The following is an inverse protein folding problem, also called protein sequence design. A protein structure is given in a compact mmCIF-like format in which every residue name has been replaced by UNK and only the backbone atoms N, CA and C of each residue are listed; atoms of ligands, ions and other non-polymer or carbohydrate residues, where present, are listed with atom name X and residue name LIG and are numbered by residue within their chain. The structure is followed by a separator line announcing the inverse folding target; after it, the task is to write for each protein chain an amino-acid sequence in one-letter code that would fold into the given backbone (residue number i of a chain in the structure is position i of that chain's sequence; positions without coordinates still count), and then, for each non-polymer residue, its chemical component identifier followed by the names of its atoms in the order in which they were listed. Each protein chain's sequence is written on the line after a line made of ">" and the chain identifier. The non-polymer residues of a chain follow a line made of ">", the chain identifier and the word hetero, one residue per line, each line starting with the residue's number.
data_IF_931043234938
#
_entry.id   IF_931043234938
#
_cell.length_a   1.000
_cell.length_b   1.000
_cell.length_c   1.000
_cell.angle_alpha   90.00
_cell.angle_beta   90.00
_cell.angle_gamma   90.00
#
_symmetry.space_group_name_H-M   'P 1'
#
loop_
_entity.id
_entity.type
_entity.pdbx_description
1 polymer ?
#
# COMPACT_ATOMS: atom_id res chain seq x y z
N UNK A 1 -3.35 -7.12 24.64
CA UNK A 1 -2.60 -5.97 23.94
C UNK A 1 -3.42 -4.50 24.38
N UNK A 2 -2.19 -3.67 24.36
CA UNK A 2 -2.77 -1.91 24.27
C UNK A 2 -3.26 -2.04 23.15
N UNK A 3 -4.58 -1.02 22.45
CA UNK A 3 -5.12 -0.29 21.43
C UNK A 3 -4.06 0.78 21.50
N UNK A 4 -3.70 0.81 19.85
CA UNK A 4 -2.62 1.73 19.26
C UNK A 4 -3.40 2.76 18.07
N UNK A 5 -2.99 3.65 18.03
CA UNK A 5 -3.03 5.21 17.04
C UNK A 5 -2.04 5.40 16.67
N UNK A 6 -2.28 5.81 15.44
CA UNK A 6 -1.58 6.60 14.29
C UNK A 6 -1.54 7.98 15.51
N UNK A 7 -0.77 8.58 15.16
CA UNK A 7 -0.46 9.97 15.81
C UNK A 7 0.29 11.08 15.16
N UNK A 8 0.77 10.82 14.14
CA UNK A 8 2.01 11.85 12.79
C UNK A 8 2.11 10.80 12.00
N UNK A 9 2.20 11.25 10.73
CA UNK A 9 2.37 11.00 9.82
C UNK A 9 3.57 11.82 8.69
N UNK A 10 4.23 11.44 8.05
CA UNK A 10 5.24 11.85 6.75
C UNK A 10 5.02 11.10 5.62
N UNK A 11 5.32 12.13 4.68
CA UNK A 11 5.56 11.60 3.57
C UNK A 11 6.08 12.63 2.32
N UNK A 12 7.23 12.22 1.27
CA UNK A 12 7.59 13.02 0.40
C UNK A 12 6.66 12.64 -0.75
N UNK A 13 6.73 13.80 -1.69
CA UNK A 13 6.66 13.92 -3.10
C UNK A 13 7.22 12.27 -3.81
N UNK A 14 6.18 11.99 -4.57
CA UNK A 14 6.68 10.68 -5.22
C UNK A 14 7.52 11.15 -6.67
N UNK A 15 8.97 10.87 -6.61
CA UNK A 15 9.50 11.30 -7.91
C UNK A 15 9.98 10.21 -8.86
N UNK A 16 10.10 10.53 -10.33
CA UNK A 16 10.49 9.55 -11.15
C UNK A 16 11.86 9.18 -10.97
N UNK A 17 12.51 10.18 -10.14
CA UNK A 17 14.02 10.11 -9.72
C UNK A 17 14.50 11.41 -9.16
N UNK A 18 15.37 11.03 -8.18
CA UNK A 18 15.49 11.75 -7.00
C UNK A 18 17.49 11.93 -6.63
N UNK A 19 17.98 13.23 -6.45
CA UNK A 19 19.00 12.82 -5.56
C UNK A 19 19.67 12.27 -4.82
N UNK A 20 18.43 12.43 -3.73
CA UNK A 20 18.42 11.81 -2.29
C UNK A 20 18.79 10.56 -2.27
N UNK A 21 20.02 10.37 -1.29
CA UNK A 21 20.01 8.66 -0.99
C UNK A 21 19.39 8.21 -0.05
N UNK A 22 19.10 7.43 0.25
CA UNK A 22 18.02 5.98 0.49
C UNK A 22 17.91 6.64 1.99
N UNK A 23 18.77 6.71 2.46
CA UNK A 23 18.85 7.24 3.91
C UNK A 23 18.46 8.45 4.62
N UNK A 24 18.66 9.28 3.46
CA UNK A 24 18.14 11.05 3.55
C UNK A 24 16.53 11.02 3.13
N UNK A 25 16.05 10.02 2.26
CA UNK A 25 14.44 9.85 2.15
C UNK A 25 14.38 9.69 3.35
N UNK A 26 14.56 8.23 3.86
CA UNK A 26 13.40 7.37 4.73
C UNK A 26 13.84 8.62 5.83
N UNK A 27 15.06 9.30 6.37
CA UNK A 27 15.29 9.79 7.97
C UNK A 27 14.32 11.54 7.49
N UNK A 28 14.26 11.90 6.15
CA UNK A 28 13.31 13.01 6.08
C UNK A 28 11.77 12.37 7.12
N UNK A 29 11.15 11.70 5.85
CA UNK A 29 10.01 11.02 6.08
C UNK A 29 9.81 10.85 7.66
N UNK A 30 10.83 10.31 8.35
CA UNK A 30 10.58 10.27 9.73
C UNK A 30 10.48 11.31 10.25
N UNK A 31 11.57 12.38 10.29
CA UNK A 31 11.36 13.62 10.30
C UNK A 31 9.81 14.63 10.71
N UNK A 32 9.37 14.43 9.46
CA UNK A 32 8.30 14.90 9.19
C UNK A 32 6.75 14.20 9.99
N UNK A 33 6.87 12.92 10.11
CA UNK A 33 6.21 11.91 10.85
C UNK A 33 6.28 12.41 12.57
N UNK A 34 7.37 12.61 12.69
CA UNK A 34 7.62 13.32 13.97
C UNK A 34 6.90 14.56 14.14
N UNK A 35 7.52 15.50 13.35
CA UNK A 35 6.53 16.83 13.63
C UNK A 35 5.51 16.76 13.65
N UNK A 36 4.63 16.09 12.60
CA UNK A 36 3.32 16.09 13.04
C UNK A 36 2.79 15.34 14.14
N UNK A 37 3.25 14.94 14.95
CA UNK A 37 3.30 14.35 16.39
C UNK A 37 3.54 15.20 17.03
N UNK A 38 4.26 15.69 16.76
CA UNK A 38 5.13 17.19 18.21
C UNK A 38 6.08 16.33 18.91
N UNK A 39 6.66 15.44 18.33
CA UNK A 39 7.86 14.89 18.93
C UNK A 39 9.05 14.41 18.81
N UNK A 40 10.20 14.60 19.55
CA UNK A 40 11.56 14.48 19.36
C UNK A 40 12.09 13.14 19.53
N UNK A 41 11.62 11.69 20.19
CA UNK A 41 12.07 11.11 20.41
C UNK A 41 11.60 9.54 19.66
N UNK A 42 11.43 8.84 19.57
CA UNK A 42 11.06 7.52 19.42
C UNK A 42 11.75 6.02 20.09
N UNK A 43 10.79 5.36 20.64
CA UNK A 43 12.04 3.78 21.33
C UNK A 43 11.99 2.82 20.01
N UNK A 44 11.41 2.94 19.03
CA UNK A 44 11.57 1.78 18.68
C UNK A 44 11.64 1.78 16.60
N UNK A 45 12.05 1.99 15.81
CA UNK A 45 12.34 2.31 14.27
C UNK A 45 12.13 0.61 13.39
N UNK A 46 10.97 0.60 12.56
CA UNK A 46 10.65 -0.37 11.45
C UNK A 46 10.96 -0.29 10.14
N UNK A 47 11.80 -0.49 9.66
CA UNK A 47 12.12 0.32 8.70
C UNK A 47 11.61 -1.42 7.56
N UNK A 48 11.03 -0.21 6.10
CA UNK A 48 10.50 -1.26 5.31
C UNK A 48 11.69 -0.73 3.98
N UNK A 49 12.04 -1.95 3.45
CA UNK A 49 12.57 -1.66 1.53
C UNK A 49 12.62 -3.16 0.91
N UNK A 50 13.01 -3.19 -0.12
CA UNK A 50 12.62 -4.26 -0.86
C UNK A 50 13.95 -4.51 -2.04
N UNK A 51 14.37 -3.21 -2.17
CA UNK A 51 15.79 -3.47 -3.57
C UNK A 51 17.00 -2.84 -3.24
N UNK A 52 16.90 -2.69 -1.87
CA UNK A 52 18.18 -1.46 -1.72
C UNK A 52 19.46 -2.61 -1.72
N UNK A 53 19.33 -3.77 -1.48
CA UNK A 53 20.49 -4.99 -1.55
C UNK A 53 21.24 -5.06 -3.22
N UNK A 54 19.85 -4.88 -3.96
CA UNK A 54 19.95 -5.35 -5.59
C UNK A 54 20.26 -4.13 -6.51
N UNK A 55 19.95 -2.93 -5.84
CA UNK A 55 20.00 -1.91 -6.55
C UNK A 55 21.08 -0.79 -6.44
N UNK A 56 21.09 -0.29 -5.08
CA UNK A 56 22.47 0.18 -4.17
C UNK A 56 23.42 -0.68 -3.39
N UNK A 57 23.29 -1.54 -3.33
CA UNK A 57 24.26 -2.56 -2.75
C UNK A 57 24.39 -2.41 -1.19
N UNK A 58 22.99 -1.75 -0.95
CA UNK A 58 22.87 -1.37 0.16
C UNK A 58 21.98 -2.52 1.54
N UNK A 59 22.31 -2.88 2.57
CA UNK A 59 22.11 -3.66 3.77
C UNK A 59 21.49 -2.82 4.87
N UNK A 60 21.11 -3.16 6.01
CA UNK A 60 20.84 -2.72 7.05
C UNK A 60 20.30 -1.44 7.22
N UNK A 61 19.09 -0.93 6.33
CA UNK A 61 18.47 0.15 6.01
C UNK A 61 18.38 0.88 7.33
N UNK A 62 17.48 0.10 8.22
CA UNK A 62 16.90 0.42 9.60
C UNK A 62 18.02 1.33 10.45
N UNK A 63 19.21 1.03 11.10
CA UNK A 63 20.18 1.70 11.81
C UNK A 63 20.46 2.77 10.54
N UNK A 64 20.46 2.56 9.53
CA UNK A 64 21.19 3.84 9.00
C UNK A 64 20.17 5.17 8.48
N UNK A 65 18.88 4.80 8.39
CA UNK A 65 17.69 5.78 8.32
C UNK A 65 17.51 6.64 10.20
N UNK A 66 17.71 5.33 10.96
CA UNK A 66 18.09 5.92 12.42
C UNK A 66 19.10 6.81 12.75
N UNK A 67 20.46 6.73 12.39
CA UNK A 67 21.96 7.53 12.52
C UNK A 67 21.02 8.71 11.73
N UNK A 68 20.57 8.69 10.77
CA UNK A 68 20.71 9.50 9.89
C UNK A 68 19.23 11.00 10.42
N UNK A 69 18.68 10.33 10.78
CA UNK A 69 17.44 10.79 11.57
C UNK A 69 17.95 11.16 12.97
N UNK A 70 18.78 10.83 13.50
CA UNK A 70 19.64 11.45 15.05
C UNK A 70 19.32 10.81 15.56
N UNK A 71 18.26 9.75 15.70
CA UNK A 71 17.76 8.32 16.37
C UNK A 71 18.77 7.29 17.00
N UNK A 72 19.58 7.40 18.26
CA UNK A 72 20.92 6.81 18.58
C UNK A 72 19.97 6.33 19.87
N UNK A 73 20.61 4.76 19.52
CA UNK A 73 20.12 3.79 20.74
C UNK A 73 18.32 3.38 20.77
N UNK A 74 18.07 3.26 19.68
CA UNK A 74 16.94 2.59 20.10
C UNK A 74 16.72 2.01 19.16
N UNK A 75 15.50 0.69 19.65
CA UNK A 75 15.49 -0.37 18.59
C UNK A 75 15.65 -0.12 17.07
N UNK A 76 16.29 -0.60 16.11
CA UNK A 76 16.01 -0.50 14.74
C UNK A 76 16.22 -1.87 13.95
N UNK A 77 14.69 -2.14 13.26
CA UNK A 77 14.90 -3.40 12.84
C UNK A 77 14.41 -3.23 11.01
N UNK A 78 14.88 -3.73 10.30
CA UNK A 78 14.32 -4.04 8.98
C UNK A 78 13.74 -5.14 8.25
N UNK A 79 12.19 -5.04 8.05
CA UNK A 79 11.20 -5.83 7.83
C UNK A 79 10.94 -6.02 6.29
N UNK A 80 10.63 -7.19 5.80
CA UNK A 80 10.53 -7.31 4.61
C UNK A 80 9.42 -8.51 4.20
N UNK A 81 8.83 -7.97 3.69
CA UNK A 81 7.57 -9.03 2.85
C UNK A 81 7.72 -8.23 1.04
N UNK A 82 8.34 -8.78 0.58
CA UNK A 82 8.26 -8.16 -1.04
C UNK A 82 7.32 -6.80 -0.98
N UNK A 83 6.52 -6.56 -2.11
CA UNK A 83 5.72 -5.62 -2.22
C UNK A 83 5.06 -4.73 -0.92
N UNK A 84 4.88 -6.27 -0.16
CA UNK A 84 4.03 -5.88 1.20
C UNK A 84 4.96 -5.37 2.72
N UNK A 85 6.10 -4.87 2.30
CA UNK A 85 7.09 -4.54 2.90
C UNK A 85 7.09 -3.60 4.32
N UNK A 86 6.32 -2.84 3.65
CA UNK A 86 6.21 -0.77 4.70
C UNK A 86 4.88 -1.75 5.03
N UNK A 87 3.49 -2.88 5.11
CA UNK A 87 2.39 -3.24 5.86
C UNK A 87 3.14 -4.21 6.63
N UNK A 88 4.46 -4.55 6.49
CA UNK A 88 4.68 -5.66 7.49
C UNK A 88 5.67 -4.85 8.32
N UNK A 89 6.09 -3.71 8.51
CA UNK A 89 6.88 -2.96 9.19
C UNK A 89 5.93 -1.59 10.17
N UNK A 90 4.75 -1.64 9.58
CA UNK A 90 3.72 -0.76 10.52
C UNK A 90 3.09 -2.16 11.29
N UNK A 91 2.53 -3.21 10.86
CA UNK A 91 2.64 -4.55 12.14
C UNK A 91 3.52 -4.95 12.63
N UNK A 92 4.73 -4.39 12.62
CA UNK A 92 5.94 -4.84 13.85
C UNK A 92 5.75 -3.57 14.88
N UNK A 93 5.37 -2.16 14.66
CA UNK A 93 5.23 -0.76 15.09
C UNK A 93 4.24 -1.28 15.87
N UNK A 94 3.28 -1.69 15.06
CA UNK A 94 1.86 -1.89 16.17
C UNK A 94 1.56 -2.90 16.78
N UNK A 95 2.95 -4.03 16.78
CA UNK A 95 2.92 -4.84 17.77
C UNK A 95 3.77 -4.74 19.18
N UNK A 96 4.92 -3.56 18.49
CA UNK A 96 5.98 -3.24 19.59
C UNK A 96 5.15 -2.14 20.47
N UNK A 97 4.30 -1.52 20.00
CA UNK A 97 3.38 -0.46 21.05
C UNK A 97 2.28 -0.97 21.83
N UNK A 98 1.68 -2.12 20.72
CA UNK A 98 0.70 -3.13 21.59
C UNK A 98 0.91 -4.08 22.41
N UNK A 99 2.16 -4.62 22.35
CA UNK A 99 2.66 -5.61 23.60
C UNK A 99 3.19 -4.51 24.85
N UNK A 100 3.48 -3.52 24.65
CA UNK A 100 4.21 -2.46 25.44
C UNK A 100 6.06 -2.57 25.67
N UNK A 101 6.24 -3.19 24.64
CA UNK A 101 7.71 -2.78 24.35
C UNK A 101 8.42 -1.59 24.25
N UNK A 102 7.14 -0.58 23.40
CA UNK A 102 7.66 0.55 23.07
C UNK A 102 6.30 1.40 23.33
N UNK A 103 6.94 2.68 23.50
CA UNK A 103 5.30 3.54 24.06
C UNK A 103 5.19 4.55 22.56
N UNK A 104 6.46 4.64 22.13
CA UNK A 104 6.31 5.02 20.80
C UNK A 104 7.21 4.84 19.57
N UNK A 105 6.72 4.66 18.69
CA UNK A 105 7.48 3.74 17.41
C UNK A 105 7.14 4.38 16.33
N UNK A 106 8.32 4.40 15.28
CA UNK A 106 8.03 4.60 14.02
C UNK A 106 8.38 3.26 12.87
N UNK A 107 7.34 3.55 11.84
CA UNK A 107 7.13 2.74 10.63
C UNK A 107 7.57 3.26 9.28
N UNK A 108 8.56 3.17 9.29
CA UNK A 108 9.22 4.00 7.77
C UNK A 108 9.28 3.26 6.66
N UNK A 109 8.93 3.55 5.54
CA UNK A 109 9.61 2.63 3.88
C UNK A 109 9.81 3.78 3.14
N UNK A 110 10.90 3.21 2.40
CA UNK A 110 11.97 3.95 1.52
C UNK A 110 12.01 2.91 0.15
N UNK A 111 11.77 3.72 -0.80
CA UNK A 111 12.70 2.97 -2.23
C UNK A 111 13.29 3.63 -2.88
N UNK A 112 14.00 3.16 -3.80
CA UNK A 112 14.72 4.11 -4.82
C UNK A 112 15.32 3.59 -5.68
N UNK A 113 14.09 2.94 -7.03
CA UNK A 113 14.09 2.09 -8.08
C UNK A 113 14.38 3.24 -9.03
N UNK A 114 14.97 3.99 -9.21
CA UNK A 114 15.86 4.68 -9.92
C UNK A 114 17.56 4.77 -10.60
N UNK A 115 17.99 4.17 -9.34
CA UNK A 115 19.39 3.97 -9.73
C UNK A 115 19.80 2.40 -10.28
N UNK A 116 19.08 1.60 -10.87
CA UNK A 116 19.42 0.37 -11.21
C UNK A 116 17.82 -0.01 -12.30
N UNK A 117 18.52 -1.30 -12.94
CA UNK A 117 17.19 -1.93 -14.03
C UNK A 117 16.60 -2.90 -12.94
N UNK A 118 15.25 -1.83 -12.50
CA UNK A 118 14.56 -2.81 -11.56
C UNK A 118 13.48 -3.92 -11.76
N UNK A 119 13.37 -4.28 -13.35
CA UNK A 119 12.45 -4.95 -13.80
C UNK A 119 13.29 -6.69 -13.10
N UNK A 120 14.66 -6.60 -13.17
CA UNK A 120 15.23 -7.91 -12.86
C UNK A 120 14.96 -8.38 -11.35
N UNK A 121 15.31 -7.26 -10.84
CA UNK A 121 14.84 -7.20 -9.27
C UNK A 121 13.62 -7.46 -8.24
N UNK A 122 13.30 -6.82 -9.13
CA UNK A 122 11.65 -7.10 -9.09
C UNK A 122 11.19 -8.89 -9.18
N UNK A 123 11.79 -9.14 -10.19
CA UNK A 123 11.62 -10.53 -10.81
C UNK A 123 11.64 -11.35 -9.54
N UNK A 124 12.43 -11.05 -9.00
CA UNK A 124 12.59 -11.96 -7.28
C UNK A 124 11.93 -12.57 -6.34
N UNK A 125 10.71 -11.63 -6.38
CA UNK A 125 9.65 -11.67 -5.89
C UNK A 125 9.04 -12.72 -5.94
N UNK A 126 9.48 -13.55 -7.15
CA UNK A 126 8.62 -14.68 -7.21
C UNK A 126 9.64 -15.90 -7.56
N UNK A 127 9.57 -17.01 -7.85
CA UNK A 127 10.07 -17.85 -7.30
C UNK A 127 11.55 -18.34 -8.27
N UNK A 128 12.10 -18.17 -7.83
CA UNK A 128 13.51 -18.06 -8.56
C UNK A 128 13.96 -18.98 -9.14
N UNK A 129 13.98 -20.13 -8.54
CA UNK A 129 14.07 -21.86 -9.32
C UNK A 129 13.14 -22.19 -10.36
N UNK A 130 11.56 -21.60 -10.26
CA UNK A 130 10.94 -22.16 -11.27
C UNK A 130 10.43 -21.14 -12.17
N UNK A 131 9.99 -20.28 -11.31
CA UNK A 131 8.98 -19.35 -12.65
C UNK A 131 10.45 -17.50 -13.08
N UNK A 132 11.33 -17.30 -12.14
CA UNK A 132 12.47 -16.50 -12.88
C UNK A 132 13.61 -17.43 -13.67
N UNK A 133 13.42 -18.26 -13.66
CA UNK A 133 14.43 -19.03 -14.49
C UNK A 133 13.53 -19.82 -15.35
N UNK A 134 11.80 -19.77 -15.79
CA UNK A 134 11.58 -19.88 -16.76
C UNK A 134 10.93 -18.19 -17.50
N UNK A 135 11.40 -17.09 -17.64
CA UNK A 135 11.44 -15.81 -17.83
C UNK A 135 10.63 -15.58 -17.27
N UNK A 136 9.48 -15.34 -16.58
CA UNK A 136 8.39 -15.19 -15.57
C UNK A 136 8.77 -13.46 -15.20
N UNK A 137 7.89 -12.84 -14.72
CA UNK A 137 7.97 -11.65 -14.57
C UNK A 137 6.74 -11.29 -13.90
N UNK A 138 6.91 -10.00 -13.09
CA UNK A 138 5.65 -9.68 -12.30
C UNK A 138 4.73 -9.14 -13.25
N UNK A 139 4.89 -8.37 -14.59
CA UNK A 139 4.10 -7.87 -15.45
C UNK A 139 3.41 -9.36 -15.71
N UNK A 140 4.11 -10.35 -16.54
CA UNK A 140 3.43 -11.33 -17.07
C UNK A 140 3.15 -12.46 -16.38
N UNK A 141 2.77 -12.38 -15.02
CA UNK A 141 1.95 -13.37 -14.19
C UNK A 141 0.78 -12.44 -14.06
N UNK A 142 0.58 -11.04 -14.19
CA UNK A 142 -0.23 -10.26 -13.86
C UNK A 142 -1.39 -10.49 -14.94
N UNK A 143 -0.63 -10.48 -16.20
CA UNK A 143 -1.36 -10.17 -17.28
C UNK A 143 -2.04 -11.86 -17.55
N UNK A 144 -1.24 -13.22 -17.37
CA UNK A 144 -1.83 -13.92 -17.18
C UNK A 144 -3.33 -14.40 -16.57
N UNK A 145 -2.75 -13.53 -14.96
CA UNK A 145 -4.29 -13.54 -14.46
C UNK A 145 -5.53 -12.48 -15.21
N UNK A 146 -5.21 -11.60 -15.72
CA UNK A 146 -6.03 -10.73 -16.58
C UNK A 146 -6.66 -11.40 -17.70
N UNK A 147 -6.10 -12.12 -18.61
CA UNK A 147 -6.07 -12.99 -19.86
C UNK A 147 -7.34 -14.07 -18.78
N UNK A 148 -6.96 -15.10 -17.94
CA UNK A 148 -7.74 -15.99 -17.10
C UNK A 148 -9.26 -15.33 -16.87
N UNK A 149 -9.17 -14.23 -16.52
CA UNK A 149 -9.98 -13.23 -15.67
C UNK A 149 -11.08 -13.17 -16.90
N UNK A 150 -10.67 -12.78 -17.84
CA UNK A 150 -11.16 -11.84 -18.79
C UNK A 150 -12.11 -13.39 -19.68
N UNK A 151 -11.37 -14.60 -19.97
CA UNK A 151 -11.59 -15.89 -20.72
C UNK A 151 -12.76 -16.37 -19.88
N UNK A 152 -12.48 -16.72 -18.39
CA UNK A 152 -13.05 -17.21 -17.61
C UNK A 152 -14.56 -16.53 -17.21
N UNK A 153 -15.15 -15.05 -16.89
CA UNK A 153 -15.82 -14.18 -16.73
C UNK A 153 -16.45 -13.34 -18.38
N UNK A 154 -16.17 -13.68 -19.09
CA UNK A 154 -16.10 -12.96 -20.03
C UNK A 154 -16.18 -11.57 -20.25
N UNK A 155 -15.47 -10.86 -19.33
CA UNK A 155 -15.11 -9.55 -19.50
C UNK A 155 -14.68 -9.01 -20.61
N UNK A 156 -15.56 -7.70 -20.86
CA UNK A 156 -15.15 -7.11 -22.29
C UNK A 156 -13.76 -6.48 -22.15
N UNK A 157 -13.09 -6.29 -23.35
CA UNK A 157 -11.75 -6.15 -23.34
C UNK A 157 -11.21 -4.99 -22.58
N UNK A 158 -11.94 -3.95 -22.52
CA UNK A 158 -11.90 -2.33 -21.90
C UNK A 158 -13.05 -2.50 -20.84
N UNK A 159 -13.22 -3.62 -19.95
CA UNK A 159 -13.58 -4.09 -18.55
C UNK A 159 -12.40 -3.36 -17.65
N UNK A 160 -11.65 -3.24 -17.49
CA UNK A 160 -11.02 -3.21 -16.44
C UNK A 160 -9.94 -1.40 -16.18
N UNK A 161 -10.63 -0.71 -17.72
CA UNK A 161 -10.06 0.35 -18.08
C UNK A 161 -10.08 1.98 -16.93
N UNK A 162 -11.17 1.62 -16.31
CA UNK A 162 -11.22 2.35 -15.34
C UNK A 162 -10.84 2.52 -13.72
N UNK A 163 -9.89 1.26 -13.68
CA UNK A 163 -9.06 1.15 -12.53
C UNK A 163 -7.36 2.69 -12.75
N UNK A 164 -7.16 2.61 -13.93
CA UNK A 164 -6.00 3.50 -13.83
C UNK A 164 -6.98 5.11 -14.06
N UNK A 165 -7.74 4.94 -14.61
CA UNK A 165 -8.56 6.45 -15.37
C UNK A 165 -9.20 7.10 -13.92
N UNK A 166 -9.79 6.14 -12.93
CA UNK A 166 -10.33 6.96 -11.57
C UNK A 166 -8.78 7.32 -10.36
N UNK A 167 -7.66 5.85 -10.87
CA UNK A 167 -6.58 6.43 -10.13
C UNK A 167 -5.91 7.73 -10.53
N UNK A 168 -5.73 8.05 -12.06
CA UNK A 168 -4.82 9.35 -12.18
C UNK A 168 -6.06 10.75 -12.12
N UNK A 169 -7.16 10.44 -11.96
CA UNK A 169 -8.26 11.50 -11.69
C UNK A 169 -8.17 11.79 -9.87
N UNK A 170 -7.84 11.17 -9.28
CA UNK A 170 -7.71 11.47 -8.08
C UNK A 170 -6.27 11.98 -7.46
N UNK A 171 -5.31 11.72 -8.36
CA UNK A 171 -3.99 11.83 -8.37
C UNK A 171 -3.66 13.34 -8.72
N UNK A 172 -4.56 13.97 -9.41
CA UNK A 172 -4.51 15.21 -9.96
C UNK A 172 -4.70 16.22 -8.62
N UNK A 173 -5.43 15.93 -7.45
CA UNK A 173 -5.11 16.66 -6.60
C UNK A 173 -4.62 15.87 -5.19
N UNK A 174 -3.22 15.56 -5.61
CA UNK A 174 -2.74 15.06 -4.50
C UNK A 174 -1.47 15.58 -5.00
N UNK A 175 -0.52 16.12 -4.36
CA UNK A 175 1.04 16.74 -4.27
C UNK A 175 1.82 16.34 -3.99
N UNK A 176 1.88 15.45 -3.61
CA UNK A 176 2.85 13.91 -3.56
C UNK A 176 2.71 12.95 -4.68
N UNK A 177 1.78 12.93 -5.62
CA UNK A 177 1.58 12.08 -6.98
C UNK A 177 2.57 12.18 -8.02
N UNK A 178 3.18 11.27 -8.70
CA UNK A 178 3.72 11.18 -9.49
C UNK A 178 3.33 12.04 -10.51
N UNK A 179 2.28 11.52 -11.29
CA UNK A 179 1.23 11.85 -11.94
C UNK A 179 0.50 13.10 -11.76
N UNK A 180 0.21 13.63 -11.14
CA UNK A 180 -0.60 14.79 -10.34
C UNK A 180 -0.61 15.92 -11.64
N UNK A 181 -0.28 16.33 -12.69
CA UNK A 181 -0.31 16.71 -13.85
C UNK A 181 -0.84 16.07 -15.09
N UNK A 182 -1.27 14.39 -14.84
CA UNK A 182 -1.47 13.47 -15.82
C UNK A 182 -2.86 13.86 -15.80
N UNK A 183 -3.15 13.92 -17.43
CA UNK A 183 -5.03 13.97 -17.15
C UNK A 183 -5.29 12.40 -18.75
N UNK A 184 -5.90 11.34 -17.66
CA UNK A 184 -5.81 10.06 -17.76
C UNK A 184 -7.67 9.50 -18.58
N UNK A 185 -7.85 9.26 -19.93
CA UNK A 185 -8.92 8.61 -20.40
C UNK A 185 -8.97 7.28 -20.96
N UNK A 186 -10.40 6.80 -21.18
CA UNK A 186 -10.33 5.21 -21.46
C UNK A 186 -9.77 4.93 -22.69
N UNK A 187 -9.68 6.27 -23.88
CA UNK A 187 -9.01 6.13 -25.05
C UNK A 187 -7.72 6.36 -25.01
N UNK A 188 -6.65 7.08 -23.52
CA UNK A 188 -5.70 7.14 -23.18
C UNK A 188 -4.87 5.58 -22.99
N UNK A 189 -5.89 5.07 -22.12
CA UNK A 189 -6.26 3.69 -21.15
C UNK A 189 -5.57 2.38 -22.55
N UNK A 190 -6.69 2.70 -23.50
CA UNK A 190 -6.77 1.44 -24.33
C UNK A 190 -5.89 1.86 -25.40
N UNK A 191 -5.43 3.14 -26.02
CA UNK A 191 -4.13 3.05 -27.16
C UNK A 191 -2.63 3.04 -26.21
N UNK A 192 -2.80 2.61 -25.03
CA UNK A 192 -0.66 2.07 -24.25
C UNK A 192 -0.30 1.32 -24.89
N UNK A 193 0.25 1.29 -24.95
CA UNK A 193 1.54 0.02 -25.59
C UNK A 193 1.50 -1.34 -24.36
N UNK A 194 0.70 -2.63 -25.42
CA UNK A 194 0.86 -3.51 -25.04
C UNK A 194 2.76 -4.22 -24.22
N UNK A 195 2.26 -4.50 -23.18
CA UNK A 195 3.50 -4.60 -22.07
C UNK A 195 3.80 -6.61 -21.81
N UNK A 196 2.74 -6.60 -22.14
CA UNK A 196 2.28 -8.61 -21.87
C UNK A 196 0.80 -8.63 -22.02
N UNK A 197 0.15 -8.61 -23.37
CA UNK A 197 -0.52 -9.51 -23.66
C UNK A 197 -1.68 -9.98 -22.95
N UNK A 198 -2.87 -9.39 -22.35
CA UNK A 198 -3.73 -8.47 -22.80
C UNK A 198 -3.56 -6.81 -21.96
N UNK A 199 -2.36 -6.95 -21.16
CA UNK A 199 -1.96 -5.92 -20.25
C UNK A 199 -1.58 -4.49 -20.94
N UNK A 200 -1.60 -3.29 -20.78
CA UNK A 200 -1.07 -2.33 -21.37
C UNK A 200 -0.17 -1.75 -20.08
N UNK A 201 0.88 -0.75 -20.57
CA UNK A 201 1.52 -0.10 -19.99
C UNK A 201 0.88 0.58 -19.13
N UNK A 202 -0.38 1.02 -19.30
CA UNK A 202 -1.33 1.99 -18.12
C UNK A 202 -1.89 0.86 -16.86
N UNK A 203 -1.86 -0.19 -17.15
CA UNK A 203 -2.51 -1.52 -16.25
C UNK A 203 -1.26 -1.74 -15.00
N UNK A 204 -0.45 -0.51 -15.27
CA UNK A 204 0.68 -0.97 -14.85
C UNK A 204 1.12 0.44 -13.56
N UNK A 205 1.89 0.13 -12.44
CA UNK A 205 2.05 0.83 -11.87
C UNK A 205 3.88 1.22 -12.26
N UNK A 206 3.97 3.04 -12.00
CA UNK A 206 5.26 3.21 -12.71
C UNK A 206 6.89 2.53 -11.44
N UNK A 207 7.66 3.05 -12.27
CA UNK A 207 9.15 3.08 -11.38
C UNK A 207 9.29 4.18 -10.81
N UNK A 208 9.74 4.74 -9.48
CA UNK A 208 9.53 5.92 -8.40
C UNK A 208 10.64 5.51 -7.66
N UNK A 209 11.11 6.67 -7.06
CA UNK A 209 11.55 6.49 -5.41
C UNK A 209 10.40 7.43 -4.56
N UNK A 210 10.60 7.00 -3.32
CA UNK A 210 9.89 7.89 -2.70
C UNK A 210 10.30 7.30 -1.00
N UNK A 211 9.72 7.78 0.22
CA UNK A 211 9.57 7.53 1.09
C UNK A 211 8.86 8.10 2.07
N UNK A 212 8.00 7.48 2.73
CA UNK A 212 6.80 7.80 4.00
C UNK A 212 7.03 6.94 5.42
N UNK A 213 6.42 7.64 6.54
CA UNK A 213 6.60 7.14 7.69
C UNK A 213 5.16 7.45 8.59
N UNK A 214 4.55 6.54 9.49
CA UNK A 214 3.88 7.45 10.71
C UNK A 214 4.49 7.06 11.81
N UNK A 215 4.07 7.56 12.51
CA UNK A 215 4.14 7.28 14.26
C UNK A 215 3.28 6.53 15.06
N UNK A 216 3.36 5.54 15.76
CA UNK A 216 2.45 4.94 16.55
C UNK A 216 2.83 5.33 18.53
N UNK A 217 1.67 5.33 19.02
CA UNK A 217 1.31 5.57 20.35
C UNK A 217 0.21 4.52 20.88
N UNK A 218 0.19 4.70 22.19
CA UNK A 218 -1.24 3.83 22.88
C UNK A 218 -2.30 4.63 22.85
N UNK A 219 -3.54 4.06 22.32
CA UNK A 219 -4.57 5.17 21.86
C UNK A 219 -4.88 5.70 23.24
N UNK A 220 -4.91 5.36 24.53
CA UNK A 220 -5.42 6.28 25.88
C UNK A 220 -4.32 7.47 25.89
N UNK A 221 -2.66 7.38 25.21
CA UNK A 221 -1.72 8.57 25.70
C UNK A 221 -2.01 9.74 24.19
N UNK A 222 -2.50 8.73 22.76
CA UNK A 222 -2.45 9.36 21.70
C UNK A 222 -2.74 11.17 21.62
N UNK A 223 -3.84 11.34 22.41
CA UNK A 223 -4.03 13.10 22.50
C UNK A 223 -3.29 13.67 23.09
N UNK A 224 -2.24 13.68 23.44
CA UNK A 224 -0.72 14.12 24.05
C UNK A 224 -0.18 14.43 22.40
N UNK A 225 -0.30 13.32 21.78
CA UNK A 225 0.53 13.82 20.16
C UNK A 225 0.03 14.59 18.99
N UNK A 226 -1.03 14.26 19.15
CA UNK A 226 -2.33 14.52 18.08
C UNK A 226 -3.89 14.92 18.12
N UNK A 227 -4.65 15.41 18.01
CA UNK A 227 -6.02 16.34 18.09
C UNK A 227 -6.40 15.37 17.63
N UNK A 228 -6.29 14.59 16.40
CA UNK A 228 -7.00 13.86 15.68
C UNK A 228 -6.38 12.45 15.57
N UNK A 229 -6.05 11.70 16.38
CA UNK A 229 -5.25 10.26 16.62
C UNK A 229 -6.41 9.41 15.76
N UNK A 230 -5.99 8.32 14.76
CA UNK A 230 -6.34 7.42 14.00
C UNK A 230 -6.21 5.93 14.30
N UNK A 231 -7.08 5.35 15.42
CA UNK A 231 -7.04 3.87 15.98
C UNK A 231 -6.22 3.38 14.93
N UNK A 232 -5.20 1.97 14.95
CA UNK A 232 -5.25 1.00 14.33
C UNK A 232 -6.48 -0.24 14.96
N UNK A 233 -7.85 -0.42 14.14
CA UNK A 233 -8.99 -1.42 14.43
C UNK A 233 -8.18 -2.52 14.60
N UNK A 234 -8.07 -2.81 13.55
CA UNK A 234 -7.08 -4.40 13.26
C UNK A 234 -6.06 -4.21 12.19
N UNK A 235 -4.73 -5.16 12.60
CA UNK A 235 -3.55 -6.10 11.65
C UNK A 235 -3.57 -7.33 11.41
N UNK A 236 -4.04 -7.73 10.49
CA UNK A 236 -3.94 -9.39 10.13
C UNK A 236 -3.26 -9.58 8.71
N UNK A 237 -2.19 -10.53 8.69
CA UNK A 237 -1.46 -11.29 7.76
C UNK A 237 -1.77 -12.50 7.43
N UNK A 238 -1.55 -13.12 6.19
CA UNK A 238 -2.13 -14.60 5.50
C UNK A 238 -1.36 -14.77 4.44
N UNK A 239 -0.50 -16.16 4.38
CA UNK A 239 -0.14 -16.36 2.94
C UNK A 239 -1.00 -17.84 2.30
N UNK A 240 -0.41 -17.88 1.09
CA UNK A 240 -1.01 -18.81 0.46
C UNK A 240 0.42 -19.58 -0.23
N UNK A 241 -0.18 -20.25 -1.41
CA UNK A 241 0.74 -21.03 -2.15
C UNK A 241 1.42 -20.12 -2.76
N UNK A 242 2.56 -20.30 -2.73
CA UNK A 242 3.53 -19.20 -3.05
C UNK A 242 3.73 -19.40 -4.94
N UNK A 243 3.76 -19.95 -5.77
CA UNK A 243 3.31 -20.00 -6.94
C UNK A 243 1.69 -20.17 -7.67
N UNK A 244 1.40 -18.91 -8.62
CA UNK A 244 0.37 -19.31 -8.97
C UNK A 244 -0.27 -20.42 -9.58
N UNK A 245 0.18 -21.07 -9.92
CA UNK A 245 -0.26 -22.36 -10.88
C UNK A 245 -0.61 -22.99 -9.60
N UNK A 246 0.39 -23.39 -8.52
CA UNK A 246 0.09 -24.42 -7.51
C UNK A 246 -1.04 -24.06 -7.13
N UNK A 247 -2.05 -22.82 -7.23
CA UNK A 247 -3.34 -22.90 -6.58
C UNK A 247 -4.39 -22.92 -6.94
N UNK A 248 -5.33 -24.11 -6.37
CA UNK A 248 -6.67 -24.50 -6.73
C UNK A 248 -7.51 -23.56 -7.98
N UNK A 249 -7.07 -22.67 -7.24
CA UNK A 249 -7.70 -21.46 -8.27
C UNK A 249 -7.59 -20.02 -8.09
N UNK A 250 -6.22 -19.78 -9.54
CA UNK A 250 -5.66 -18.49 -9.42
C UNK A 250 -6.30 -17.09 -9.70
N UNK A 251 -7.44 -17.63 -9.66
CA UNK A 251 -8.35 -16.12 -9.67
C UNK A 251 -9.14 -15.90 -8.26
N UNK A 252 -8.93 -16.77 -6.94
CA UNK A 252 -9.22 -16.16 -6.02
C UNK A 252 -8.16 -16.00 -5.50
N UNK A 253 -7.96 -14.91 -4.29
CA UNK A 253 -6.84 -14.38 -3.91
C UNK A 253 -7.19 -14.92 -2.46
N UNK A 254 -6.98 -16.19 -2.07
CA UNK A 254 -7.23 -16.48 -0.79
C UNK A 254 -6.35 -16.11 0.39
N UNK A 255 -5.27 -15.56 0.31
CA UNK A 255 -4.18 -14.87 1.64
C UNK A 255 -5.05 -13.30 1.39
N UNK A 256 -5.61 -12.92 0.55
CA UNK A 256 -6.00 -11.84 0.93
C UNK A 256 -7.96 -11.64 1.14
N UNK A 257 -8.62 -12.98 0.73
CA UNK A 257 -9.45 -13.26 1.71
C UNK A 257 -9.73 -13.21 2.99
N UNK A 258 -8.58 -14.03 3.07
CA UNK A 258 -8.27 -14.48 4.47
C UNK A 258 -8.01 -13.53 5.91
N UNK A 259 -7.17 -12.43 4.94
CA UNK A 259 -6.38 -11.52 5.74
C UNK A 259 -7.98 -10.52 6.15
N UNK A 260 -8.66 -9.87 4.90
CA UNK A 260 -9.48 -9.52 5.04
C UNK A 260 -10.40 -9.85 6.38
N UNK A 261 -10.96 -11.35 6.19
CA UNK A 261 -12.03 -11.68 6.75
C UNK A 261 -11.37 -11.69 8.65
N UNK A 262 -9.92 -12.06 8.65
CA UNK A 262 -9.54 -12.00 10.06
C UNK A 262 -9.26 -10.39 10.40
N UNK A 263 -8.83 -9.53 9.53
CA UNK A 263 -9.26 -8.01 9.87
C UNK A 263 -10.62 -7.10 9.94
N UNK A 264 -11.86 -7.61 9.49
CA UNK A 264 -12.88 -7.50 10.01
C UNK A 264 -13.34 -7.87 11.11
N UNK A 265 -12.88 -9.29 11.36
CA UNK A 265 -13.34 -9.79 13.05
C UNK A 265 -12.97 -8.93 13.98
N UNK A 266 -11.26 -8.54 13.70
CA UNK A 266 -10.30 -8.41 15.03
C UNK A 266 -11.16 -6.32 15.00
N UNK A 267 -11.45 -5.93 13.91
CA UNK A 267 -12.08 -4.62 14.32
C UNK A 267 -13.16 -4.42 14.15
N UNK A 268 -14.24 -5.75 14.83
CA UNK A 268 -15.62 -5.89 14.88
C UNK A 268 -16.36 -4.93 14.00
N UNK A 269 -16.24 -4.66 12.48
CA UNK A 269 -16.77 -4.11 11.74
C UNK A 269 -17.18 -5.01 10.44
N UNK A 270 -18.21 -4.88 9.91
CA UNK A 270 -18.87 -4.99 8.57
C UNK A 270 -17.79 -4.55 7.28
N UNK A 271 -17.78 -5.04 6.05
CA UNK A 271 -17.66 -4.23 4.82
C UNK A 271 -18.50 -3.23 4.58
N UNK A 272 -19.36 -3.06 5.09
CA UNK A 272 -20.64 -1.90 4.74
C UNK A 272 -20.20 -0.80 5.36
N UNK A 273 -19.11 -0.65 6.67
CA UNK A 273 -18.83 -0.05 7.52
C UNK A 273 -17.67 0.48 6.93
N UNK A 274 -17.18 0.30 5.55
CA UNK A 274 -15.82 0.58 5.50
C UNK A 274 -16.02 2.08 4.48
N UNK A 275 -15.65 2.66 5.12
CA UNK A 275 -15.38 3.94 4.54
C UNK A 275 -15.02 4.55 2.99
N UNK A 276 -13.35 3.80 2.95
CA UNK A 276 -12.75 4.11 1.64
C UNK A 276 -11.62 2.90 1.70
N UNK A 277 -11.36 2.41 0.56
CA UNK A 277 -10.12 1.36 0.53
C UNK A 277 -9.12 1.46 -0.12
N UNK A 278 -7.98 1.67 0.08
CA UNK A 278 -6.71 1.80 -0.08
C UNK A 278 -5.94 0.29 -0.72
N UNK A 279 -6.29 0.20 -1.68
CA UNK A 279 -6.19 -1.60 -2.23
C UNK A 279 -4.48 -1.75 -2.87
N UNK A 280 -4.26 -2.39 -3.53
CA UNK A 280 -2.94 -2.68 -3.96
C UNK A 280 -3.10 -2.49 -5.60
N UNK A 281 -3.07 -1.47 -5.78
CA UNK A 281 -3.18 -1.41 -7.39
C UNK A 281 -2.19 -1.12 -8.31
N UNK A 282 -1.11 -1.96 -8.15
CA UNK A 282 0.17 -2.37 -8.77
C UNK A 282 -0.08 -2.38 -10.36
N UNK A 283 -1.17 -3.24 -10.47
CA UNK A 283 -1.73 -3.79 -12.02
C UNK A 283 -3.37 -3.54 -12.05
N UNK A 284 -3.97 -3.42 -12.90
CA UNK A 284 -5.47 -3.18 -12.96
C UNK A 284 -6.37 -4.11 -12.74
N UNK A 285 -5.61 -5.64 -13.05
CA UNK A 285 -5.97 -6.58 -12.68
C UNK A 285 -6.29 -7.64 -11.05
N UNK A 286 -5.12 -6.95 -10.65
CA UNK A 286 -4.93 -7.34 -8.66
C UNK A 286 -5.64 -6.31 -8.20
N UNK A 287 -6.41 -4.91 -8.74
CA UNK A 287 -7.30 -3.95 -7.55
C UNK A 287 -8.36 -4.95 -8.24
N UNK A 288 -8.80 -5.43 -9.29
CA UNK A 288 -10.13 -6.19 -9.36
C UNK A 288 -10.19 -7.08 -8.41
N UNK A 289 -9.44 -8.07 -8.16
CA UNK A 289 -9.72 -9.44 -7.78
C UNK A 289 -9.37 -8.88 -6.28
N UNK A 290 -8.50 -8.06 -5.74
CA UNK A 290 -8.93 -7.39 -3.99
C UNK A 290 -9.86 -6.93 -3.88
N UNK A 291 -10.97 -6.28 -4.84
CA UNK A 291 -12.51 -6.22 -4.34
C UNK A 291 -13.00 -7.37 -4.32
N UNK A 292 -13.03 -8.40 -5.18
CA UNK A 292 -13.53 -9.58 -4.93
C UNK A 292 -13.04 -10.49 -3.65
N UNK A 293 -11.76 -10.67 -3.30
CA UNK A 293 -11.15 -11.20 -2.23
C UNK A 293 -11.89 -10.37 -1.17
N UNK A 294 -12.00 -9.49 -1.24
CA UNK A 294 -12.10 -8.81 0.40
C UNK A 294 -13.66 -8.55 0.61
N UNK A 295 -14.45 -9.19 -0.51
CA UNK A 295 -16.01 -9.36 -0.08
C UNK A 295 -16.91 -7.87 -0.62
N UNK A 296 -15.88 -7.16 -1.57
CA UNK A 296 -16.61 -5.52 -2.10
C UNK A 296 -17.34 -6.27 -3.29
N UNK A 297 -17.02 -7.32 -4.11
CA UNK A 297 -17.64 -7.67 -5.27
C UNK A 297 -18.09 -9.04 -4.92
N UNK A 298 -18.83 -9.56 -6.27
CA UNK A 298 -18.93 -11.59 -5.63
C UNK A 298 -17.50 -11.61 -7.13
N UNK A 299 -17.00 -13.04 -6.96
CA UNK A 299 -16.18 -13.43 -7.98
C UNK A 299 -16.55 -13.12 -9.46
N UNK A 300 -15.60 -12.49 -10.67
CA UNK A 300 -15.85 -12.31 -11.62
C UNK A 300 -16.74 -10.95 -11.95
N UNK A 301 -17.13 -10.07 -10.71
CA UNK A 301 -18.15 -8.97 -11.06
C UNK A 301 -17.17 -7.62 -10.13
N UNK A 302 -16.30 -7.86 -10.30
CA UNK A 302 -15.38 -6.61 -9.27
C UNK A 302 -14.75 -5.69 -10.59
N UNK A 303 -14.82 -6.17 -11.94
CA UNK A 303 -14.64 -5.12 -12.88
C UNK A 303 -15.68 -4.14 -13.15
N UNK A 304 -16.65 -4.58 -12.41
CA UNK A 304 -18.43 -3.72 -12.86
C UNK A 304 -18.51 -2.64 -11.80
N UNK A 305 -17.58 -2.71 -11.01
CA UNK A 305 -17.86 -1.55 -9.85
C UNK A 305 -16.40 -0.28 -9.96
N UNK A 306 -15.77 -0.94 -11.37
CA UNK A 306 -14.67 -0.51 -12.22
C UNK A 306 -15.78 0.68 -13.00
N UNK A 307 -16.36 -0.01 -13.88
CA UNK A 307 -17.13 0.19 -15.46
C UNK A 307 -18.26 1.28 -14.88
N UNK A 308 -18.84 0.71 -13.70
CA UNK A 308 -19.90 1.58 -12.97
C UNK A 308 -19.42 2.97 -12.43
N UNK A 309 -18.37 3.13 -12.34
CA UNK A 309 -17.63 4.28 -11.48
C UNK A 309 -18.41 4.05 -10.12
N UNK A 310 -18.44 3.25 -9.22
CA UNK A 310 -18.71 2.98 -8.12
C UNK A 310 -17.18 3.01 -7.17
N UNK A 311 -16.56 2.84 -7.88
CA UNK A 311 -14.87 3.01 -6.75
C UNK A 311 -14.75 4.51 -6.86
N UNK A 312 -14.69 5.63 -7.64
CA UNK A 312 -14.89 6.90 -7.63
C UNK A 312 -14.82 7.49 -5.84
N UNK A 313 -14.25 9.05 -5.47
CA UNK A 313 -14.68 9.17 -4.24
C UNK A 313 -15.92 9.76 -3.72
N UNK A 314 -17.14 9.56 -4.94
CA UNK A 314 -18.22 9.20 -4.25
C UNK A 314 -19.09 8.26 -4.71
N UNK A 315 -18.31 7.21 -4.94
CA UNK A 315 -18.69 6.09 -5.41
C UNK A 315 -19.01 5.01 -4.06
N UNK A 316 -19.38 3.82 -4.13
CA UNK A 316 -20.30 3.05 -3.19
C UNK A 316 -19.17 2.83 -2.34
N UNK A 317 -17.79 2.59 -2.88
CA UNK A 317 -16.44 2.18 -2.38
C UNK A 317 -15.23 3.11 -2.46
N UNK A 318 -15.00 4.05 -2.41
CA UNK A 318 -14.24 4.87 -2.77
C UNK A 318 -12.64 4.31 -2.28
N UNK A 319 -11.95 4.03 -3.93
CA UNK A 319 -10.41 3.28 -3.77
C UNK A 319 -9.69 4.19 -4.20
N UNK A 320 -7.80 4.28 -4.08
CA UNK A 320 -7.22 5.12 -4.56
C UNK A 320 -7.41 6.20 -4.37
N UNK A 321 -7.80 6.86 -3.62
CA UNK A 321 -8.33 8.11 -3.06
C UNK A 321 -6.99 9.48 -3.34
N UNK A 322 -6.14 8.99 -3.52
CA UNK A 322 -4.93 10.05 -3.48
C UNK A 322 -4.21 9.40 -4.32
N UNK A 323 -4.53 8.35 -5.83
CA UNK A 323 -4.48 7.94 -6.90
C UNK A 323 -3.49 6.84 -6.86
N UNK A 324 -3.76 6.20 -5.81
CA UNK A 324 -2.99 4.27 -5.71
C UNK A 324 -1.53 4.75 -6.29
N UNK A 325 -1.30 3.26 -6.46
CA UNK A 325 0.06 3.00 -7.23
C UNK A 325 0.11 3.21 -8.79
N UNK A 326 -0.82 3.43 -9.14
CA UNK A 326 -0.67 3.79 -10.90
C UNK A 326 -0.15 5.18 -11.08
N UNK A 327 -1.16 6.01 -10.06
CA UNK A 327 -0.90 7.33 -10.67
C UNK A 327 -0.15 8.35 -9.41
N UNK A 328 -0.33 7.90 -7.82
CA UNK A 328 0.36 8.28 -7.07
C UNK A 328 1.70 7.60 -6.93
N UNK A 329 2.02 6.61 -7.71
CA UNK A 329 3.23 5.79 -7.52
C UNK A 329 3.46 4.82 -6.86
N UNK A 330 4.31 3.67 -6.90
CA UNK A 330 4.79 2.30 -5.92
C UNK A 330 6.00 2.44 -5.91
N UNK A 331 7.04 3.46 -4.97
CA UNK A 331 7.96 3.08 -3.98
C UNK A 331 7.67 1.98 -3.61
N UNK A 332 8.03 1.16 -3.73
CA UNK A 332 7.56 -0.16 -3.44
C UNK A 332 7.71 -0.49 -1.52
N UNK A 333 9.39 -0.70 -1.18
CA UNK A 333 8.93 -0.46 0.35
C UNK A 333 8.69 0.35 1.68
N UNK A 334 7.94 2.48 0.43
CA UNK A 334 7.04 2.65 1.24
C UNK A 334 5.85 3.28 1.11
N UNK A 335 5.07 2.15 -0.23
CA UNK A 335 4.22 2.04 -0.83
C UNK A 335 2.84 2.07 0.41
N UNK A 336 2.28 0.95 1.31
CA UNK A 336 1.85 0.75 2.40
C UNK A 336 1.93 2.37 3.54
N UNK A 337 2.94 2.77 3.88
CA UNK A 337 3.45 3.91 4.58
C UNK A 337 2.43 4.97 4.36
N UNK A 338 2.49 5.27 2.85
CA UNK A 338 1.50 6.41 1.70
C UNK A 338 0.17 6.12 2.11
N UNK A 339 0.09 4.45 1.66
CA UNK A 339 -1.80 4.60 2.00
C UNK A 339 -1.98 4.49 3.60
N UNK A 340 -1.01 4.51 4.26
CA UNK A 340 -1.43 4.77 5.94
C UNK A 340 -1.88 6.00 6.35
N UNK A 341 -1.05 6.99 5.19
CA UNK A 341 -1.03 8.07 5.65
C UNK A 341 -2.16 9.07 4.71
N UNK A 342 -2.49 8.35 3.71
CA UNK A 342 -3.85 8.78 3.12
C UNK A 342 -4.68 8.22 3.78
N UNK A 343 -5.02 7.17 3.95
CA UNK A 343 -6.23 7.11 5.24
C UNK A 343 -6.28 8.30 6.62
N UNK A 344 -5.23 8.38 7.24
CA UNK A 344 -4.93 9.42 8.30
C UNK A 344 -5.68 10.73 7.74
N UNK A 345 -5.30 11.18 6.29
CA UNK A 345 -5.40 12.31 5.79
C UNK A 345 -7.00 12.19 5.77
N UNK A 346 -7.70 10.81 4.93
CA UNK A 346 -8.94 11.18 4.71
C UNK A 346 -9.45 11.04 6.84
N UNK A 347 -9.46 10.21 7.28
CA UNK A 347 -10.44 10.17 8.62
C UNK A 347 -9.75 11.18 9.09
N UNK A 348 -9.39 12.30 9.16
CA UNK A 348 -8.90 13.73 10.01
C UNK A 348 -9.15 14.66 9.30
N UNK A 349 -9.67 14.62 8.10
CA UNK A 349 -10.34 15.62 6.91
C UNK A 349 -9.69 16.75 6.42
N UNK A 350 -8.39 16.18 6.67
CA UNK A 350 -6.98 16.95 5.79
C UNK A 350 -6.81 16.48 4.47
N UNK A 351 -7.47 15.43 3.71
CA UNK A 351 -7.85 14.92 2.35
C UNK A 351 -7.83 16.20 1.41
N UNK A 352 -7.94 17.40 1.62
CA UNK A 352 -8.49 18.52 0.74
C UNK A 352 -9.68 17.83 -0.79
N UNK A 353 -9.25 18.22 -1.63
CA UNK A 353 -10.53 18.28 -2.79
C UNK A 353 -10.48 16.53 -3.08
N UNK A 354 -9.71 15.57 -2.34
CA UNK A 354 -9.75 14.03 -2.39
C UNK A 354 -10.78 13.81 -1.31
N UNK A 355 -11.27 14.50 -0.24
CA UNK A 355 -11.92 14.05 1.22
C UNK A 355 -13.24 13.04 0.50
N UNK A 356 -12.94 11.91 0.89
CA UNK A 356 -14.67 11.30 1.27
C UNK A 356 -15.45 11.60 2.20
N UNK A 357 -16.55 11.99 1.67
CA UNK A 357 -17.51 12.76 3.00
C UNK A 357 -17.46 11.35 3.87
N UNK A 358 -17.56 12.06 4.94
CA UNK A 358 -18.44 11.25 6.11
C UNK A 358 -17.26 9.94 6.87
N UNK A 359 -15.64 9.91 6.27
CA UNK A 359 -15.09 9.10 6.63
C UNK A 359 -14.78 8.80 8.11
N UNK A 360 -15.04 7.62 8.10
CA UNK A 360 -14.43 6.87 9.95
C UNK A 360 -14.05 5.66 9.78
N UNK A 361 -14.06 4.68 8.69
CA UNK A 361 -12.76 3.92 8.67
C UNK A 361 -12.62 3.62 7.01
N UNK A 362 -11.47 3.32 6.48
CA UNK A 362 -10.59 3.13 5.78
C UNK A 362 -9.67 1.65 6.13
N UNK A 363 -10.15 1.01 4.83
CA UNK A 363 -9.31 -0.37 4.83
C UNK A 363 -8.08 -0.11 3.92
N UNK A 364 -6.67 -0.77 4.23
CA UNK A 364 -5.58 -1.27 3.01
C UNK A 364 -5.32 -2.68 3.49
N UNK A 365 -5.11 -2.72 1.60
CA UNK A 365 -3.86 -4.06 1.80
C UNK A 365 -2.92 -4.18 0.72
N UNK A 366 -1.97 -4.59 1.53
CA UNK A 366 -0.64 -4.65 0.48
C UNK A 366 -0.65 -6.11 0.23
N UNK A 367 -0.25 -6.23 -1.09
CA UNK A 367 0.02 -7.86 -1.53
C UNK A 367 2.07 -7.94 -1.75
N UNK A 368 2.45 -8.87 -1.51
CA UNK A 368 3.49 -9.54 -1.67
C UNK A 368 3.67 -10.54 -2.81
N UNK A 369 4.57 -10.33 -3.67
CA UNK A 369 4.66 -11.19 -4.81
C UNK A 369 3.37 -11.20 -5.66
N UNK A 370 2.55 -12.08 -5.75
CA UNK A 370 1.24 -12.13 -7.14
C UNK A 370 0.43 -12.59 -5.52
N UNK A 371 0.45 -12.32 -4.53
CA UNK A 371 -0.92 -12.30 -3.39
C UNK A 371 -0.02 -13.24 -2.94
N UNK A 372 0.82 -13.61 -2.20
CA UNK A 372 1.49 -14.73 -1.95
C UNK A 372 0.75 -14.23 -0.57
N UNK A 373 1.61 -13.17 -0.18
CA UNK A 373 1.92 -12.89 1.21
C UNK A 373 0.49 -11.20 1.48
N UNK A 374 -0.47 -11.38 2.05
CA UNK A 374 -1.35 -10.05 2.21
C UNK A 374 -1.44 -9.90 3.25
N UNK A 375 -1.31 -8.65 3.75
CA UNK A 375 -1.54 -8.19 5.00
C UNK A 375 -2.70 -6.79 4.99
N UNK A 376 -3.15 -6.96 5.69
CA UNK A 376 -4.67 -6.17 6.01
C UNK A 376 -4.78 -5.09 7.14
N UNK A 377 -4.86 -3.77 7.06
CA UNK A 377 -4.99 -2.62 8.25
C UNK A 377 -6.68 -2.16 8.05
N UNK A 378 -6.95 -2.59 9.36
CA UNK A 378 -8.43 -1.25 9.39
C UNK A 378 -8.06 -0.22 10.33
N UNK A 379 -8.49 0.80 9.59
CA UNK A 379 -7.62 2.18 10.93
C UNK A 379 -9.18 3.24 10.81
N UNK A 380 -9.62 3.47 11.83
CA UNK A 380 -10.83 4.33 12.49
C UNK A 380 -10.56 5.41 12.85
N UNK A 381 -11.62 6.19 12.96
CA UNK A 381 -11.61 7.39 14.03
C UNK A 381 -12.31 7.14 15.37
N UNK A 382 -13.03 6.24 15.57
CA UNK A 382 -13.89 5.45 16.85
C UNK A 382 -12.81 5.03 18.03
N UNK A 383 -12.70 6.15 18.62
CA UNK A 383 -12.17 6.15 20.16
C UNK A 383 -13.02 5.42 21.09
N UNK A 384 -14.29 4.94 21.13
CA UNK A 384 -15.50 4.75 21.88
C UNK A 384 -15.02 3.69 23.00
N UNK A 385 -13.78 3.05 22.78
CA UNK A 385 -13.36 1.65 23.64
C UNK A 385 -11.94 1.73 23.74
N UNK A 386 -11.38 3.15 24.52
CA UNK A 386 -10.07 2.98 24.17
C UNK A 386 -9.98 3.02 26.40
#
# INVERSE_FOLDING_TARGET
>A
MRNVSIVGIGQLPIQKTTTKSLRQLGSEAVRLAMEDANIEKVDALFASNMLADELQGQKHIAALIADEAGLTGIEALQVGAAMASGSAALRMAYLAVGSGEADLAVAVGVEKMSEGVAAPALAKALDVEHEVADGATMISKNAELMRLYFDRYKVPEDGLVNFPVIAHRNARNNPHALFHDMSVSPRTVRNSRVVSAPMRLMDCSPVCDGAAAVILAPSQESRAYSPHPVRIMASSVSTDRFRVEDRTNPLWLEAAHVSAQKAFRMANVNREDVSLYELHDAFSIMACLLLEASGFAEPGEGWRLAAEKRIGLRGEIPITTMGGLKARGHPIGATALYQACEIVLQLTERAGKNQVKNASIGMMTSVGAAATTVITHILGTNMANC
#
